data_IF_379957393475
#
_entry.id   IF_379957393475
#
_cell.length_a   1.000
_cell.length_b   1.000
_cell.length_c   1.000
_cell.angle_alpha   90.00
_cell.angle_beta   90.00
_cell.angle_gamma   90.00
#
_symmetry.space_group_name_H-M   'P 1'
#
loop_
_entity.id
_entity.type
_entity.pdbx_description
1 polymer ?
#
# COMPACT_ATOMS: atom_id res chain seq x y z
N UNK A 1 15.13 30.52 -24.51
CA UNK A 1 15.71 29.41 -24.62
C UNK A 1 16.72 28.89 -23.92
N UNK A 2 16.47 28.17 -23.07
CA UNK A 2 14.93 27.75 -22.13
C UNK A 2 14.92 28.03 -21.17
N UNK A 3 14.36 28.22 -19.97
CA UNK A 3 13.74 28.32 -18.54
C UNK A 3 12.77 27.08 -18.44
N UNK A 4 13.27 25.98 -18.57
CA UNK A 4 12.25 24.77 -18.56
C UNK A 4 13.00 23.32 -17.82
N UNK A 5 13.85 23.44 -17.17
CA UNK A 5 14.67 22.86 -16.06
C UNK A 5 13.03 22.76 -14.69
N UNK A 6 11.84 21.93 -15.18
CA UNK A 6 11.22 21.84 -14.21
C UNK A 6 11.70 20.93 -12.91
N UNK A 7 11.81 21.37 -11.43
CA UNK A 7 12.34 20.36 -10.73
C UNK A 7 12.04 18.84 -10.83
N UNK A 8 11.88 18.16 -11.11
CA UNK A 8 11.85 16.61 -10.82
C UNK A 8 12.16 16.69 -9.88
N UNK A 9 11.34 16.69 -8.69
CA UNK A 9 11.53 16.28 -6.92
C UNK A 9 11.31 14.85 -7.57
N UNK A 10 12.52 14.51 -7.23
CA UNK A 10 12.39 12.43 -7.02
C UNK A 10 11.71 12.22 -5.97
N UNK A 11 10.97 12.02 -5.64
CA UNK A 11 10.31 11.21 -4.74
C UNK A 11 10.18 9.55 -4.95
N UNK A 12 10.21 9.14 -3.32
CA UNK A 12 10.66 7.88 -3.22
C UNK A 12 9.15 6.98 -3.69
N UNK A 13 9.49 6.14 -4.35
CA UNK A 13 8.11 5.02 -4.52
C UNK A 13 8.04 4.42 -3.28
N UNK A 14 6.73 4.27 -2.77
CA UNK A 14 6.45 3.43 -1.94
C UNK A 14 6.53 1.65 -2.87
N UNK A 15 6.37 1.10 -1.65
CA UNK A 15 6.26 -0.39 -1.92
C UNK A 15 4.74 -1.19 -2.99
N UNK A 16 4.04 -0.05 -2.60
CA UNK A 16 2.56 0.04 -3.74
C UNK A 16 2.78 0.79 -5.04
N UNK A 17 3.42 1.41 -4.99
CA UNK A 17 3.68 2.19 -6.66
C UNK A 17 4.87 1.04 -6.77
N UNK A 18 5.76 0.35 -6.19
CA UNK A 18 6.77 -0.36 -6.84
C UNK A 18 6.10 -1.79 -7.49
N UNK A 19 4.99 -2.55 -6.77
CA UNK A 19 4.28 -3.31 -6.91
C UNK A 19 3.49 -2.94 -7.98
N UNK A 20 2.77 -2.20 -8.22
CA UNK A 20 1.78 -1.57 -10.13
C UNK A 20 3.02 -1.71 -10.84
N UNK A 21 3.81 -0.29 -10.38
CA UNK A 21 5.40 -0.90 -11.69
C UNK A 21 5.45 -2.20 -12.35
N UNK A 22 5.89 -3.22 -11.39
CA UNK A 22 6.14 -4.69 -11.61
C UNK A 22 5.07 -5.22 -12.30
N UNK A 23 3.89 -5.13 -12.32
CA UNK A 23 2.83 -5.45 -13.31
C UNK A 23 2.75 -5.10 -14.75
N UNK A 24 3.80 -3.61 -14.66
CA UNK A 24 4.12 -3.13 -16.19
C UNK A 24 4.82 -4.11 -16.94
N UNK A 25 4.21 -4.56 -17.91
CA UNK A 25 5.01 -5.34 -18.85
C UNK A 25 5.72 -4.44 -20.41
N UNK A 26 6.64 -3.59 -20.36
CA UNK A 26 7.51 -2.57 -21.16
C UNK A 26 7.67 -3.03 -22.56
N UNK A 27 7.60 -4.77 -22.67
CA UNK A 27 7.52 -5.07 -24.14
C UNK A 27 6.17 -5.36 -24.99
N UNK A 28 5.38 -5.14 -24.07
CA UNK A 28 3.46 -4.97 -24.27
C UNK A 28 3.11 -3.46 -24.59
N UNK A 29 3.30 -2.57 -23.45
CA UNK A 29 3.29 -1.26 -23.11
C UNK A 29 1.70 -1.91 -22.13
N UNK A 30 1.44 -2.85 -22.11
CA UNK A 30 0.12 -2.96 -20.85
C UNK A 30 0.10 -3.73 -19.46
N UNK A 31 -0.28 -3.90 -18.77
CA UNK A 31 -0.31 -4.24 -17.37
C UNK A 31 -0.87 -5.90 -17.73
N UNK A 32 0.23 -6.68 -17.00
CA UNK A 32 -0.11 -8.24 -16.39
C UNK A 32 -1.35 -8.03 -15.64
N UNK A 33 -2.45 -9.23 -16.48
CA UNK A 33 -3.86 -9.61 -15.98
C UNK A 33 -3.50 -10.39 -14.59
N UNK A 34 -4.55 -10.07 -13.25
CA UNK A 34 -4.15 -10.63 -12.37
C UNK A 34 -5.58 -10.95 -12.05
N UNK A 35 -5.62 -11.69 -11.18
CA UNK A 35 -7.46 -11.67 -11.09
C UNK A 35 -8.02 -10.90 -10.06
N UNK A 36 -8.67 -10.65 -9.64
CA UNK A 36 -9.07 -9.58 -8.96
C UNK A 36 -8.69 -9.54 -7.67
N UNK A 37 -9.52 -10.33 -6.60
CA UNK A 37 -9.15 -10.69 -5.66
C UNK A 37 -7.89 -10.95 -5.36
N UNK A 38 -7.09 -11.70 -6.23
CA UNK A 38 -5.37 -11.74 -5.54
C UNK A 38 -4.39 -10.21 -6.00
N UNK A 39 -5.28 -9.68 -6.70
CA UNK A 39 -4.95 -8.15 -6.81
C UNK A 39 -5.07 -7.33 -5.40
N UNK A 40 -6.24 -7.31 -5.50
CA UNK A 40 -6.29 -6.65 -3.85
C UNK A 40 -5.84 -6.97 -2.68
N UNK A 41 -5.40 -8.56 -2.76
CA UNK A 41 -4.61 -8.65 -1.57
C UNK A 41 -3.55 -8.27 -1.80
N UNK A 42 -2.77 -8.50 -2.49
CA UNK A 42 -1.68 -8.05 -3.14
C UNK A 42 -1.37 -6.60 -2.70
N UNK A 43 -2.46 -5.81 -3.25
CA UNK A 43 -2.14 -4.10 -3.09
C UNK A 43 -2.29 -3.48 -1.96
N UNK A 44 -3.39 -4.74 -0.46
CA UNK A 44 -2.99 -4.20 0.46
C UNK A 44 -2.58 -4.87 1.49
N UNK A 45 -1.47 -5.77 0.58
CA UNK A 45 -0.53 -6.65 1.21
C UNK A 45 0.64 -5.02 0.96
N UNK A 46 1.00 -5.01 -0.24
CA UNK A 46 2.38 -3.78 0.01
C UNK A 46 1.69 -2.50 0.71
N UNK A 47 1.19 -2.22 1.25
CA UNK A 47 0.25 -1.64 2.11
C UNK A 47 0.66 -1.80 3.38
N UNK A 48 0.42 -2.65 3.83
CA UNK A 48 0.88 -2.92 5.31
C UNK A 48 2.48 -3.20 5.16
N UNK A 49 3.18 -3.85 4.17
CA UNK A 49 4.46 -3.88 3.96
C UNK A 49 5.21 -2.26 4.00
N UNK A 50 4.73 -1.65 3.11
CA UNK A 50 4.81 0.06 3.95
C UNK A 50 4.83 0.61 5.02
N UNK A 51 3.79 0.47 5.66
CA UNK A 51 3.52 1.17 6.99
C UNK A 51 4.60 0.01 8.10
N UNK A 52 4.26 -1.55 7.80
CA UNK A 52 5.94 -1.79 8.34
C UNK A 52 7.15 -1.47 8.49
N UNK A 53 7.30 -0.83 7.35
CA UNK A 53 8.47 -0.09 7.08
C UNK A 53 8.95 1.23 7.71
N UNK A 54 7.45 1.74 7.78
CA UNK A 54 7.49 3.28 8.34
C UNK A 54 7.13 3.23 9.61
N UNK A 55 7.06 2.02 10.36
CA UNK A 55 6.95 1.48 11.77
C UNK A 55 5.95 1.78 12.09
N UNK A 56 4.78 2.31 11.79
CA UNK A 56 3.35 1.84 12.13
C UNK A 56 2.84 1.09 12.49
N UNK A 57 3.10 0.00 12.10
CA UNK A 57 2.40 -1.50 12.64
C UNK A 57 4.02 -2.09 12.62
N UNK A 58 3.42 -3.66 13.10
CA UNK A 58 4.52 -5.11 13.38
C UNK A 58 3.82 -6.07 12.60
N UNK A 59 3.90 -7.02 12.37
CA UNK A 59 3.28 -8.05 12.04
C UNK A 59 4.25 -9.56 12.38
N UNK A 60 3.97 -10.53 13.43
CA UNK A 60 4.16 -11.95 13.16
C UNK A 60 3.31 -12.68 12.99
N UNK A 61 3.36 -14.41 12.42
CA UNK A 61 2.86 -14.87 12.49
C UNK A 61 1.67 -15.25 13.19
N UNK A 62 1.06 -14.34 14.65
CA UNK A 62 -0.13 -14.25 15.41
C UNK A 62 -1.13 -13.19 15.13
N UNK A 63 0.22 -12.23 14.83
CA UNK A 63 -0.95 -10.94 15.10
C UNK A 63 -0.02 -9.86 14.51
N UNK A 64 -1.32 -8.85 13.92
CA UNK A 64 -0.70 -7.72 13.63
C UNK A 64 -0.48 -6.55 14.76
N UNK A 65 0.53 -5.96 15.13
CA UNK A 65 0.12 -4.82 16.20
C UNK A 65 0.47 -3.61 16.03
N UNK A 66 -0.32 -2.88 16.18
CA UNK A 66 -0.20 -0.79 16.04
C UNK A 66 0.83 -0.97 16.73
N UNK A 67 1.67 0.15 16.09
CA UNK A 67 3.02 0.39 16.93
C UNK A 67 3.07 1.85 17.09
N UNK A 68 2.35 2.69 15.65
CA UNK A 68 2.64 4.45 15.85
C UNK A 68 1.04 4.84 15.40
N UNK A 69 -0.06 5.14 15.56
CA UNK A 69 -1.01 5.15 14.96
C UNK A 69 -1.42 7.04 14.06
N UNK A 70 0.03 7.91 13.97
CA UNK A 70 -0.03 8.73 13.34
C UNK A 70 0.45 8.71 12.23
N UNK A 71 -0.70 9.59 10.93
CA UNK A 71 -0.56 9.49 9.75
C UNK A 71 0.53 9.44 9.26
N UNK A 72 0.60 8.81 8.04
CA UNK A 72 2.12 8.78 7.03
C UNK A 72 2.54 10.11 6.38
N UNK A 73 0.83 10.86 5.99
CA UNK A 73 0.85 12.14 4.85
C UNK A 73 0.75 11.10 3.35
N UNK A 74 0.52 9.89 3.74
CA UNK A 74 0.25 9.65 2.47
C UNK A 74 -1.01 8.84 2.52
N UNK A 75 -2.04 9.36 0.99
CA UNK A 75 -3.67 8.79 1.23
C UNK A 75 -3.84 7.52 1.05
N UNK A 76 -2.59 6.58 0.55
CA UNK A 76 -2.56 5.32 0.04
C UNK A 76 -2.85 4.58 1.56
N UNK A 77 -2.00 4.84 2.64
CA UNK A 77 -1.51 4.30 3.53
C UNK A 77 -2.68 4.65 4.65
N UNK A 78 -2.77 5.82 5.06
CA UNK A 78 -3.40 6.36 5.91
C UNK A 78 -4.91 5.77 6.18
N UNK A 79 -5.49 5.54 5.10
CA UNK A 79 -7.37 5.38 5.80
C UNK A 79 -7.30 3.16 5.90
N UNK A 80 -5.72 3.20 6.22
CA UNK A 80 -5.31 1.86 6.33
C UNK A 80 -5.14 1.62 7.88
N UNK A 81 -4.27 2.48 8.14
CA UNK A 81 -3.66 2.82 9.34
C UNK A 81 -5.10 3.20 10.29
N UNK A 82 -5.50 4.27 9.95
CA UNK A 82 -7.07 4.32 10.64
C UNK A 82 -7.74 4.01 11.03
N UNK A 83 -8.08 2.52 10.26
CA UNK A 83 -8.97 1.73 10.45
C UNK A 83 -8.54 0.46 11.34
N UNK A 84 -7.30 0.04 11.21
CA UNK A 84 -6.34 -0.89 12.42
C UNK A 84 -5.80 -0.24 13.68
N UNK A 85 -6.24 1.27 13.59
CA UNK A 85 -6.08 1.92 14.80
C UNK A 85 -7.54 1.82 15.32
N UNK A 86 -8.41 1.93 14.52
CA UNK A 86 -9.89 1.93 15.52
C UNK A 86 -10.23 0.62 16.35
N UNK A 87 -9.40 -0.62 15.75
CA UNK A 87 -9.58 -1.90 16.12
C UNK A 87 -9.14 -2.22 17.48
N UNK A 88 -9.89 -2.86 18.28
CA UNK A 88 -9.54 -3.34 19.49
C UNK A 88 -9.26 -4.96 19.60
N UNK A 89 -8.96 -5.48 18.30
CA UNK A 89 -9.16 -6.43 18.43
C UNK A 89 -7.76 -7.13 18.02
N UNK A 90 -7.38 -8.00 18.73
CA UNK A 90 -6.05 -8.69 17.88
C UNK A 90 -6.37 -9.82 16.97
N UNK A 91 -5.64 -9.34 15.59
CA UNK A 91 -5.74 -10.68 14.76
C UNK A 91 -4.89 -10.65 13.49
N UNK A 92 -4.33 -11.65 13.28
CA UNK A 92 -3.49 -11.87 12.31
C UNK A 92 -3.68 -11.11 10.81
N UNK A 93 -2.01 -11.32 10.32
CA UNK A 93 -1.79 -10.61 9.17
C UNK A 93 -3.31 -11.16 8.13
N UNK A 94 -3.52 -12.13 7.82
CA UNK A 94 -4.36 -12.56 6.83
C UNK A 94 -5.55 -11.93 6.76
N UNK A 95 -6.42 -11.90 8.49
CA UNK A 95 -7.22 -11.40 8.91
C UNK A 95 -7.28 -9.78 7.95
N UNK A 96 -6.47 -8.73 8.05
CA UNK A 96 -6.24 -8.04 7.88
C UNK A 96 -6.36 -8.19 6.32
N UNK A 97 -5.21 -8.70 5.72
CA UNK A 97 -5.54 -8.11 4.26
C UNK A 97 -6.91 -8.91 4.02
N UNK A 98 -7.54 -9.92 3.92
CA UNK A 98 -9.30 -10.27 3.93
C UNK A 98 -10.01 -9.24 4.08
N UNK A 99 -9.84 -8.53 4.81
CA UNK A 99 -10.48 -7.26 5.73
C UNK A 99 -10.51 -5.94 5.05
N UNK A 100 -9.69 -5.66 4.89
CA UNK A 100 -9.43 -4.19 3.74
C UNK A 100 -8.65 -4.38 2.34
N UNK A 101 -9.51 -5.54 1.49
CA UNK A 101 -9.51 -6.06 0.36
C UNK A 101 -10.25 -4.87 -0.37
N UNK A 102 -11.19 -4.39 0.36
CA UNK A 102 -12.20 -3.42 -0.57
C UNK A 102 -11.59 -2.34 -0.11
N UNK A 103 -10.16 -1.83 0.19
CA UNK A 103 -9.68 -0.13 -0.10
C UNK A 103 -8.70 -0.15 -1.10
N UNK A 104 -8.52 -1.63 -1.84
CA UNK A 104 -7.30 -1.96 -2.94
C UNK A 104 -7.74 -0.55 -4.51
N UNK A 105 -8.91 -0.58 -4.28
CA UNK A 105 -9.23 0.02 -5.82
C UNK A 105 -8.98 2.09 -5.10
N UNK A 106 -9.38 2.30 -4.08
CA UNK A 106 -9.41 3.36 -3.52
C UNK A 106 -7.31 3.85 -3.28
N UNK A 107 -6.69 2.85 -2.97
CA UNK A 107 -5.68 3.02 -3.12
C UNK A 107 -4.67 3.12 -4.10
N UNK A 108 -5.59 2.30 -5.03
CA UNK A 108 -4.96 2.48 -6.74
C UNK A 108 -5.30 3.70 -7.24
N UNK A 109 -6.45 4.20 -6.89
CA UNK A 109 -6.77 5.42 -7.50
C UNK A 109 -5.49 6.58 -6.74
N UNK A 110 -5.24 6.44 -5.59
CA UNK A 110 -4.09 7.40 -5.57
C UNK A 110 -2.84 7.31 -5.71
N UNK A 111 -2.28 6.31 -6.28
CA UNK A 111 -1.08 5.88 -6.49
C UNK A 111 -0.82 6.45 -8.04
#
# INVERSE_FOLDING_TARGET
>A
MDAATKDVTTRSLSLVDEFVLMLFSESTGYFHQVPGWNMNCAIVGAVLAELSLLSRIDTDMKSLHLLDPTETGDPALDPILQEIAASQESRDTQFWVERLVAHAESVISVT
#
